data_IF_142175529025
#
_entry.id   IF_142175529025
#
_cell.length_a   1.000
_cell.length_b   1.000
_cell.length_c   1.000
_cell.angle_alpha   90.00
_cell.angle_beta   90.00
_cell.angle_gamma   90.00
#
_symmetry.space_group_name_H-M   'P 1'
#
loop_
_entity.id
_entity.type
_entity.pdbx_description
1 polymer ?
#
# COMPACT_ATOMS: atom_id res chain seq x y z
N UNK A 1 15.40 23.91 2.77
CA UNK A 1 15.94 23.31 1.71
C UNK A 1 14.46 22.25 1.15
N UNK A 2 14.79 22.05 0.21
CA UNK A 2 13.42 21.15 -0.51
C UNK A 2 14.54 19.88 -0.76
N UNK A 3 13.54 18.39 -0.72
CA UNK A 3 14.05 17.19 -0.96
C UNK A 3 13.34 16.79 -2.22
N UNK A 4 13.80 17.37 -2.61
CA UNK A 4 12.88 16.58 -4.39
C UNK A 4 11.07 16.93 -4.01
N UNK A 5 11.00 16.12 -5.39
CA UNK A 5 9.34 15.84 -5.21
C UNK A 5 8.92 14.26 -5.47
N UNK A 6 8.00 13.79 -5.28
CA UNK A 6 6.71 13.11 -5.46
C UNK A 6 5.80 13.01 -6.37
N UNK A 7 5.65 12.04 -7.10
CA UNK A 7 4.51 11.96 -7.96
C UNK A 7 3.32 11.58 -7.38
N UNK A 8 2.06 11.74 -7.54
CA UNK A 8 0.75 11.46 -6.82
C UNK A 8 -0.73 11.14 -7.60
N UNK A 9 -0.39 11.14 -9.13
CA UNK A 9 -1.27 11.19 -9.46
C UNK A 9 -2.27 10.21 -9.36
N UNK A 10 -1.54 8.58 -9.35
CA UNK A 10 -2.22 7.81 -9.21
C UNK A 10 -3.94 7.72 -7.79
N UNK A 11 -4.93 8.15 -7.88
CA UNK A 11 -5.75 8.64 -7.03
C UNK A 11 -6.89 8.11 -7.37
N UNK A 12 -7.77 7.78 -6.28
CA UNK A 12 -9.20 7.63 -6.31
C UNK A 12 -10.24 8.44 -5.66
N UNK A 13 -11.07 9.50 -6.64
CA UNK A 13 -11.84 9.77 -5.78
C UNK A 13 -11.12 11.37 -4.72
N UNK A 14 -10.00 11.64 -5.46
CA UNK A 14 -8.92 12.65 -4.62
C UNK A 14 -8.28 11.97 -3.51
N UNK A 15 -8.14 10.79 -3.17
CA UNK A 15 -7.32 10.19 -2.40
C UNK A 15 -6.08 9.04 -3.11
N UNK A 16 -5.20 9.42 -2.77
CA UNK A 16 -3.76 9.11 -3.00
C UNK A 16 -3.79 7.77 -2.61
N UNK A 17 -3.51 7.20 -3.63
CA UNK A 17 -3.85 5.28 -3.55
C UNK A 17 -2.09 4.75 -3.73
N UNK A 18 -1.27 5.37 -4.45
CA UNK A 18 0.41 4.64 -4.95
C UNK A 18 1.04 6.39 -4.82
N UNK A 19 1.93 6.13 -4.65
CA UNK A 19 2.72 7.39 -4.57
C UNK A 19 4.40 6.83 -5.06
N UNK A 20 4.71 7.72 -5.51
CA UNK A 20 6.50 7.40 -5.86
C UNK A 20 7.47 8.52 -6.12
N UNK A 21 8.83 8.08 -5.97
CA UNK A 21 9.66 9.46 -5.51
C UNK A 21 10.83 8.66 -6.24
N UNK A 22 11.33 9.50 -7.43
CA UNK A 22 11.57 10.55 -7.80
C UNK A 22 10.30 10.88 -8.85
N UNK A 23 9.65 11.51 -9.50
CA UNK A 23 8.80 11.49 -10.68
C UNK A 23 9.98 11.66 -11.84
N UNK A 24 8.91 10.26 -12.73
CA UNK A 24 9.70 9.66 -14.17
C UNK A 24 9.29 11.25 -15.05
N UNK A 25 8.01 12.17 -15.10
CA UNK A 25 7.47 13.10 -15.96
C UNK A 25 8.56 14.23 -15.93
N UNK A 26 8.99 14.27 -14.92
CA UNK A 26 10.10 15.54 -14.63
C UNK A 26 11.16 16.02 -14.75
N UNK A 27 11.82 16.19 -15.83
CA UNK A 27 13.50 17.01 -15.63
C UNK A 27 14.23 17.32 -14.57
N UNK A 28 15.17 16.89 -14.66
CA UNK A 28 16.58 17.71 -13.72
C UNK A 28 15.81 19.26 -13.74
N UNK A 29 15.62 20.09 -14.65
CA UNK A 29 15.65 21.02 -14.74
C UNK A 29 14.69 21.78 -14.00
N UNK A 30 13.37 21.35 -13.92
CA UNK A 30 12.37 21.01 -13.91
C UNK A 30 11.91 21.05 -12.50
N UNK A 31 13.18 20.15 -12.10
CA UNK A 31 13.01 19.34 -10.48
C UNK A 31 13.46 20.31 -9.95
N UNK A 32 14.40 21.00 -10.08
CA UNK A 32 15.19 21.93 -9.37
C UNK A 32 14.33 23.40 -9.11
N UNK A 33 13.94 23.28 -10.32
CA UNK A 33 12.54 24.89 -10.33
C UNK A 33 11.33 24.62 -9.73
N UNK A 34 10.77 24.17 -9.58
CA UNK A 34 9.71 23.28 -8.44
C UNK A 34 10.45 23.32 -6.96
N UNK A 35 11.31 22.79 -6.99
CA UNK A 35 11.72 22.71 -5.66
C UNK A 35 12.46 23.90 -5.01
N UNK A 36 13.11 24.52 -5.81
CA UNK A 36 12.91 26.40 -5.61
C UNK A 36 11.62 26.84 -5.06
N UNK A 37 10.92 27.20 -5.97
CA UNK A 37 9.65 27.73 -6.03
C UNK A 37 8.70 27.12 -4.29
N UNK A 38 8.74 25.42 -4.39
CA UNK A 38 8.08 25.12 -2.85
C UNK A 38 9.24 25.98 -1.63
N UNK A 39 10.81 25.87 -1.74
CA UNK A 39 11.49 26.66 -0.77
C UNK A 39 10.67 28.45 -0.70
N UNK A 40 10.63 29.27 -2.12
CA UNK A 40 10.57 30.33 -1.99
C UNK A 40 8.70 30.35 -1.48
N UNK A 41 8.06 29.80 -1.87
CA UNK A 41 6.53 29.32 -0.94
C UNK A 41 6.98 29.73 0.62
N UNK A 42 8.03 28.59 1.08
CA UNK A 42 7.84 28.63 2.69
C UNK A 42 8.28 30.11 3.08
N UNK A 43 9.56 30.16 2.82
CA UNK A 43 10.03 31.55 2.76
C UNK A 43 9.27 32.53 3.19
N UNK A 44 8.21 32.72 1.93
CA UNK A 44 7.29 34.12 2.47
C UNK A 44 6.56 34.52 3.27
N UNK A 45 6.27 33.30 3.92
CA UNK A 45 5.04 32.73 5.18
C UNK A 45 6.05 32.51 6.20
N UNK A 46 7.56 32.28 6.28
CA UNK A 46 8.52 32.43 7.14
C UNK A 46 7.98 30.46 8.33
N UNK A 47 7.69 29.54 7.45
CA UNK A 47 7.70 28.55 7.40
C UNK A 47 8.49 27.76 8.40
N UNK A 48 8.54 26.78 9.58
CA UNK A 48 9.39 26.04 10.07
C UNK A 48 8.52 24.72 10.13
N UNK A 49 9.29 23.77 9.95
CA UNK A 49 8.95 22.36 10.19
C UNK A 49 9.00 21.48 8.39
N UNK A 50 8.64 20.50 8.59
CA UNK A 50 8.10 19.80 7.52
C UNK A 50 7.09 20.22 6.29
N UNK A 51 6.73 20.55 5.70
CA UNK A 51 6.00 20.74 4.50
C UNK A 51 5.50 20.34 3.33
N UNK A 52 4.82 20.18 2.57
CA UNK A 52 4.58 19.91 1.44
C UNK A 52 3.96 21.20 0.48
N UNK A 53 4.61 21.74 -0.52
CA UNK A 53 4.12 22.77 -1.70
C UNK A 53 3.10 21.80 -3.22
N UNK A 54 1.90 21.70 -3.08
CA UNK A 54 2.02 20.76 -4.42
C UNK A 54 1.55 21.47 -5.54
N UNK A 55 1.91 20.99 -6.48
CA UNK A 55 1.90 21.57 -7.83
C UNK A 55 1.12 20.51 -8.83
N UNK A 56 0.56 21.11 -9.69
CA UNK A 56 -0.31 20.84 -11.18
C UNK A 56 1.31 20.72 -12.06
N UNK A 57 1.13 19.42 -13.00
CA UNK A 57 1.90 19.60 -14.44
C UNK A 57 1.26 18.71 -15.32
N UNK A 58 0.89 18.75 -16.31
CA UNK A 58 0.71 18.93 -17.66
C UNK A 58 2.12 17.77 -18.10
N UNK A 59 1.46 16.81 -18.58
CA UNK A 59 2.22 15.67 -19.51
C UNK A 59 2.51 16.22 -20.86
N UNK A 60 1.55 16.84 -21.25
CA UNK A 60 1.84 17.79 -22.48
C UNK A 60 2.60 19.03 -22.75
N UNK A 61 3.19 19.58 -21.23
CA UNK A 61 3.88 20.75 -21.06
C UNK A 61 4.32 20.35 -19.43
N UNK A 62 5.44 19.88 -19.68
CA UNK A 62 6.15 19.15 -18.43
C UNK A 62 7.22 19.98 -17.64
N UNK A 63 7.47 21.25 -18.37
CA UNK A 63 8.08 22.13 -17.82
C UNK A 63 7.36 23.00 -16.81
N UNK A 64 6.02 23.25 -17.45
CA UNK A 64 4.83 24.46 -16.70
C UNK A 64 4.43 23.89 -15.77
N UNK A 65 4.26 24.26 -14.25
CA UNK A 65 3.40 23.78 -13.17
C UNK A 65 3.22 24.68 -12.57
N UNK A 66 1.89 25.02 -11.95
CA UNK A 66 1.71 25.95 -11.14
C UNK A 66 0.64 25.25 -10.11
N UNK A 67 0.94 26.08 -8.84
CA UNK A 67 0.81 26.27 -7.66
C UNK A 67 -0.73 25.94 -7.32
N UNK A 68 -0.55 24.67 -5.95
CA UNK A 68 -2.11 24.51 -5.83
C UNK A 68 -2.19 24.88 -4.15
N UNK A 69 -1.74 24.36 -3.69
CA UNK A 69 -1.76 24.39 -1.70
C UNK A 69 -0.55 24.44 -1.24
N UNK A 70 -0.29 24.59 -0.25
CA UNK A 70 0.59 24.10 0.47
C UNK A 70 -0.13 23.27 1.87
N UNK A 71 0.54 22.20 2.51
CA UNK A 71 0.21 21.54 3.31
C UNK A 71 1.20 21.65 4.27
N UNK A 72 1.04 22.09 5.88
CA UNK A 72 1.82 22.38 6.97
C UNK A 72 2.14 21.34 7.82
N UNK A 73 2.37 19.97 7.43
CA UNK A 73 2.53 19.20 7.92
C UNK A 73 3.12 17.46 7.17
N UNK A 74 3.58 17.20 8.18
CA UNK A 74 3.71 15.66 7.56
C UNK A 74 3.35 15.17 6.50
N UNK A 75 2.95 14.71 5.30
CA UNK A 75 2.31 13.74 4.69
C UNK A 75 2.43 12.36 4.63
N UNK A 76 1.12 11.52 4.32
CA UNK A 76 1.47 10.40 4.91
C UNK A 76 2.86 9.75 3.30
N UNK A 77 2.65 10.18 2.72
CA UNK A 77 3.96 9.29 1.46
C UNK A 77 5.17 10.20 1.47
N UNK A 78 5.18 10.75 2.83
CA UNK A 78 6.69 10.79 3.57
C UNK A 78 7.93 9.83 2.99
N UNK A 79 7.31 8.59 3.52
CA UNK A 79 8.43 7.66 3.32
C UNK A 79 9.34 7.02 2.06
N UNK A 80 8.52 7.70 0.97
CA UNK A 80 9.21 7.35 -0.20
C UNK A 80 10.35 8.53 -0.63
N UNK A 81 10.12 9.94 0.15
CA UNK A 81 11.26 11.02 0.56
C UNK A 81 12.58 10.35 0.68
N UNK A 82 12.12 9.42 2.13
CA UNK A 82 13.13 9.13 3.09
C UNK A 82 13.70 7.60 2.42
N UNK A 83 13.08 6.99 1.70
CA UNK A 83 13.95 6.34 1.19
C UNK A 83 14.82 6.66 0.21
N UNK A 84 14.93 7.45 -0.84
CA UNK A 84 15.73 7.86 -1.92
C UNK A 84 16.83 8.97 -1.27
N UNK A 85 16.25 9.65 -0.23
CA UNK A 85 17.24 10.40 0.29
C UNK A 85 17.79 10.49 1.45
N UNK A 86 18.05 9.35 2.04
CA UNK A 86 17.98 8.19 3.39
C UNK A 86 18.05 9.31 4.45
N UNK A 87 17.11 10.37 4.81
CA UNK A 87 16.77 11.30 5.46
C UNK A 87 15.78 10.92 6.49
N UNK A 88 15.50 10.91 7.98
CA UNK A 88 14.30 10.80 8.69
C UNK A 88 13.51 12.03 8.88
N UNK A 89 12.95 12.47 8.28
CA UNK A 89 11.94 13.39 8.18
C UNK A 89 11.29 14.03 9.91
N UNK A 90 10.92 12.67 10.19
CA UNK A 90 10.50 12.26 11.61
C UNK A 90 11.36 13.22 12.75
N UNK A 91 12.70 12.26 12.55
CA UNK A 91 13.67 13.11 13.36
C UNK A 91 14.11 14.15 13.47
N UNK A 92 14.07 14.81 11.92
CA UNK A 92 14.52 16.09 11.57
C UNK A 92 13.66 17.07 12.14
N UNK A 93 11.85 16.60 11.76
CA UNK A 93 11.05 17.64 13.13
C UNK A 93 11.22 17.55 14.33
N UNK A 94 11.63 16.60 15.08
CA UNK A 94 11.93 16.69 16.41
C UNK A 94 13.05 17.61 16.57
N UNK A 95 14.42 17.55 16.23
CA UNK A 95 15.08 18.48 16.37
C UNK A 95 15.11 19.83 15.96
N UNK A 96 14.20 20.06 14.90
CA UNK A 96 13.77 21.12 14.94
C UNK A 96 12.80 22.13 15.74
N UNK A 97 12.11 21.20 16.16
CA UNK A 97 11.01 21.89 17.08
C UNK A 97 11.80 22.01 18.37
N UNK A 98 13.06 20.66 18.65
CA UNK A 98 13.86 21.46 19.97
C UNK A 98 14.74 22.56 19.91
N UNK A 99 14.77 23.78 18.42
CA UNK A 99 15.89 24.20 18.58
C UNK A 99 16.76 24.05 17.94
N UNK A 100 17.09 22.96 17.52
CA UNK A 100 18.12 22.99 16.51
C UNK A 100 18.26 22.99 15.31
N UNK A 101 18.90 23.70 14.09
CA UNK A 101 19.36 23.73 12.97
C UNK A 101 18.94 23.02 12.31
N UNK A 102 18.76 23.09 11.31
CA UNK A 102 18.81 21.59 10.05
C UNK A 102 19.96 20.65 10.05
N UNK A 103 20.30 19.86 10.16
CA UNK A 103 21.37 19.21 10.00
C UNK A 103 22.03 18.99 8.81
N UNK A 104 21.90 19.16 7.59
CA UNK A 104 21.84 19.27 6.71
C UNK A 104 21.69 20.97 5.46
N UNK A 105 22.31 21.14 4.38
CA UNK A 105 22.75 21.83 3.49
C UNK A 105 21.58 21.72 2.21
N UNK A 106 21.09 22.37 1.04
CA UNK A 106 20.63 21.22 -0.19
C UNK A 106 21.45 21.03 -0.94
N UNK A 107 22.92 21.57 -0.87
CA UNK A 107 23.79 20.86 -1.78
C UNK A 107 24.33 19.36 -1.30
N UNK A 108 23.99 18.58 0.13
CA UNK A 108 23.94 18.07 0.85
C UNK A 108 22.79 16.79 -0.05
N UNK A 109 21.88 17.24 -0.45
CA UNK A 109 20.72 16.31 -0.42
C UNK A 109 20.77 15.59 -2.07
N UNK A 110 21.17 14.70 -1.82
CA UNK A 110 21.31 13.35 -3.02
C UNK A 110 19.82 12.72 -2.76
N UNK A 111 19.12 12.23 -4.26
CA UNK A 111 18.28 11.68 -4.83
C UNK A 111 19.16 10.50 -5.50
N UNK A 112 19.23 9.15 -4.55
CA UNK A 112 19.46 8.30 -4.97
C UNK A 112 17.90 6.49 -5.13
N UNK A 113 18.09 5.99 -6.33
CA UNK A 113 17.09 5.16 -6.84
C UNK A 113 15.97 5.96 -6.96
N UNK A 114 14.62 4.37 -7.07
CA UNK A 114 13.36 4.80 -6.81
C UNK A 114 12.61 4.40 -5.89
N UNK A 115 11.58 5.07 -5.15
CA UNK A 115 11.16 4.27 -4.07
C UNK A 115 9.29 4.98 -4.46
N UNK A 116 8.64 3.22 -4.59
CA UNK A 116 7.21 3.48 -4.24
C UNK A 116 6.25 3.23 -3.54
N UNK A 117 5.39 4.12 -2.69
CA UNK A 117 4.43 3.22 -1.61
C UNK A 117 2.89 3.02 -1.97
N UNK A 118 2.60 1.94 -1.86
CA UNK A 118 0.91 1.77 -2.04
C UNK A 118 0.63 1.81 -0.62
N UNK A 119 -0.50 2.53 -0.62
CA UNK A 119 -1.67 2.21 0.69
C UNK A 119 -2.68 1.51 0.64
N UNK A 120 -2.15 0.45 2.21
CA UNK A 120 -3.34 -0.83 2.23
C UNK A 120 -4.31 -0.27 2.78
N UNK A 121 -5.93 -0.01 2.27
CA UNK A 121 -7.01 0.38 3.22
C UNK A 121 -8.06 -1.40 3.16
N UNK A 122 -8.37 -1.14 4.37
CA UNK A 122 -9.44 -2.02 5.00
C UNK A 122 -10.85 -1.85 3.94
N UNK A 123 -11.34 -2.39 3.16
CA UNK A 123 -11.99 -2.00 2.12
C UNK A 123 -12.31 -3.05 0.95
N UNK A 124 -13.46 -3.20 0.42
CA UNK A 124 -13.84 -4.29 -0.90
C UNK A 124 -13.84 -3.27 -2.03
N UNK A 125 -12.71 -3.35 -2.48
CA UNK A 125 -12.84 -2.79 -4.15
C UNK A 125 -14.32 -3.60 -5.11
N UNK A 126 -14.59 -4.46 -5.41
CA UNK A 126 -15.73 -5.74 -5.76
C UNK A 126 -16.91 -4.54 -5.19
N UNK A 127 -17.19 -4.41 -4.44
CA UNK A 127 -18.22 -3.49 -3.84
C UNK A 127 -18.02 -2.26 -3.29
N UNK A 128 -17.43 -1.39 -4.43
CA UNK A 128 -17.40 -0.34 -4.65
C UNK A 128 -16.54 0.61 -3.62
N UNK A 129 -15.45 0.00 -2.95
CA UNK A 129 -14.80 0.19 -2.34
C UNK A 129 -15.42 0.32 -0.96
N UNK A 130 -16.24 -0.29 -0.28
CA UNK A 130 -16.98 0.00 0.99
C UNK A 130 -15.95 -0.70 2.13
N UNK A 131 -15.91 0.50 3.21
CA UNK A 131 -15.47 -0.42 4.14
C UNK A 131 -15.57 -1.68 4.83
N UNK A 132 -14.62 -2.31 4.86
CA UNK A 132 -14.39 -3.34 5.73
C UNK A 132 -13.60 -3.71 7.31
N UNK A 133 -14.88 -3.83 7.72
CA UNK A 133 -14.63 -3.62 9.39
C UNK A 133 -15.06 -5.08 9.93
N UNK A 134 -13.96 -5.73 11.12
CA UNK A 134 -13.89 -7.30 11.73
C UNK A 134 -12.61 -7.25 12.55
N UNK A 135 -12.35 -8.02 12.73
CA UNK A 135 -11.44 -9.09 13.66
C UNK A 135 -10.15 -9.53 12.83
N UNK A 136 -9.15 -8.71 13.24
CA UNK A 136 -7.63 -9.23 12.46
C UNK A 136 -7.54 -10.35 13.13
N UNK A 137 -7.82 -11.63 12.02
CA UNK A 137 -7.08 -13.14 12.27
C UNK A 137 -6.04 -13.46 12.46
N UNK A 138 -5.35 -13.11 11.66
CA UNK A 138 -4.10 -13.02 11.07
C UNK A 138 -3.22 -11.84 10.10
N UNK A 139 -2.36 -11.58 10.47
CA UNK A 139 -1.43 -11.05 9.73
C UNK A 139 -0.26 -11.18 9.32
N UNK A 140 0.57 -11.43 8.21
CA UNK A 140 2.13 -11.57 7.82
C UNK A 140 2.29 -10.48 6.94
N UNK A 141 3.15 -9.74 7.36
CA UNK A 141 3.70 -8.38 6.85
C UNK A 141 5.10 -8.72 5.89
N UNK A 142 5.19 -8.37 4.67
CA UNK A 142 5.97 -8.81 3.41
C UNK A 142 7.44 -8.10 4.23
N UNK A 143 8.67 -8.50 4.20
CA UNK A 143 10.20 -8.12 4.42
C UNK A 143 11.19 -8.80 3.18
N UNK A 144 12.10 -7.72 3.40
CA UNK A 144 13.10 -7.86 1.95
C UNK A 144 14.00 -6.39 1.84
N UNK A 145 14.82 -7.17 1.41
CA UNK A 145 15.74 -5.61 0.81
C UNK A 145 15.20 -4.90 0.01
N UNK A 146 14.92 -3.18 0.63
CA UNK A 146 14.36 -2.17 -0.26
C UNK A 146 12.65 -2.00 0.69
N UNK A 147 12.21 -3.02 1.06
CA UNK A 147 10.73 -3.30 1.23
C UNK A 147 11.19 -2.48 2.88
N UNK A 148 9.90 -1.66 2.67
CA UNK A 148 9.42 -0.93 4.44
C UNK A 148 8.26 -0.92 4.42
N UNK A 149 7.73 -1.46 5.80
CA UNK A 149 6.20 -1.24 6.11
C UNK A 149 5.86 -0.63 7.38
N UNK A 150 4.91 0.61 7.14
CA UNK A 150 4.61 1.03 8.07
C UNK A 150 2.91 0.79 8.54
N UNK A 151 2.99 0.04 9.25
CA UNK A 151 1.59 -0.74 9.67
C UNK A 151 1.33 -0.05 11.29
N UNK A 152 0.26 -0.36 11.78
CA UNK A 152 -0.68 -0.56 13.02
C UNK A 152 -0.88 -2.23 13.19
N UNK A 153 -1.46 -2.80 11.92
CA UNK A 153 -2.16 -4.22 12.41
C UNK A 153 -1.45 -4.70 13.35
N UNK A 154 -2.27 -5.88 13.77
CA UNK A 154 -1.94 -7.14 14.48
C UNK A 154 -2.76 -8.08 14.45
N UNK A 155 -2.30 -9.39 15.28
CA UNK A 155 -3.66 -10.27 14.90
C UNK A 155 -4.45 -9.74 16.48
N UNK A 156 -5.54 -10.20 16.65
CA UNK A 156 -6.50 -9.59 17.04
C UNK A 156 -6.75 -7.80 17.85
N UNK A 157 -6.73 -7.58 16.66
CA UNK A 157 -7.08 -6.13 16.68
C UNK A 157 -8.10 -5.91 15.59
N UNK A 158 -9.06 -4.93 16.46
CA UNK A 158 -10.53 -4.87 15.76
C UNK A 158 -10.27 -3.65 14.94
N UNK A 159 -10.85 -3.44 13.66
CA UNK A 159 -10.93 -2.11 12.68
C UNK A 159 -12.30 -2.21 12.52
N UNK A 160 -12.65 -0.77 12.96
CA UNK A 160 -14.05 -0.37 13.05
C UNK A 160 -13.84 1.08 12.26
N UNK A 161 -15.02 1.82 11.80
CA UNK A 161 -15.40 2.41 11.14
C UNK A 161 -15.33 4.22 11.77
N UNK A 162 -14.19 4.31 13.01
CA UNK A 162 -14.16 5.60 13.74
C UNK A 162 -13.20 5.88 12.99
N UNK A 163 -12.34 5.27 12.46
CA UNK A 163 -11.00 6.33 11.82
C UNK A 163 -11.14 5.83 10.39
N UNK A 164 -10.37 6.27 9.41
CA UNK A 164 -10.07 5.76 8.26
C UNK A 164 -9.58 4.62 8.10
N UNK A 165 -9.83 4.08 7.11
CA UNK A 165 -9.82 2.83 6.71
C UNK A 165 -8.26 2.46 6.68
N UNK A 166 -7.42 2.99 5.83
CA UNK A 166 -5.93 2.99 6.13
C UNK A 166 -5.37 2.54 6.98
N UNK A 167 -4.53 1.33 6.89
CA UNK A 167 -4.29 -0.29 7.92
C UNK A 167 -2.95 -0.39 7.84
N UNK A 168 -2.36 0.05 6.43
CA UNK A 168 -0.95 -0.55 5.94
C UNK A 168 -0.72 0.72 4.96
N UNK A 169 1.12 1.12 5.06
CA UNK A 169 1.88 1.43 3.83
C UNK A 169 2.62 0.54 3.09
N UNK A 170 2.81 0.08 2.29
CA UNK A 170 4.12 -0.78 1.86
C UNK A 170 4.74 0.48 1.06
N UNK A 171 5.79 0.16 0.95
CA UNK A 171 6.90 1.24 0.56
C UNK A 171 8.22 0.18 -0.34
N UNK A 172 8.65 0.38 -1.33
CA UNK A 172 9.44 -0.87 -2.09
C UNK A 172 10.42 0.42 -2.92
N UNK A 173 11.56 -0.30 -2.65
CA UNK A 173 12.62 1.13 -2.57
C UNK A 173 13.97 -0.17 -4.05
N UNK A 174 13.97 0.44 -5.15
CA UNK A 174 14.93 -0.36 -5.97
C UNK A 174 15.73 0.80 -6.36
N UNK A 175 17.02 0.51 -7.31
CA UNK A 175 18.00 1.25 -7.86
C UNK A 175 17.16 2.07 -8.95
N UNK A 176 16.27 1.94 -9.79
CA UNK A 176 15.56 1.99 -10.13
C UNK A 176 14.07 1.68 -10.58
N UNK A 177 12.77 2.68 -11.23
CA UNK A 177 11.62 2.29 -10.91
C UNK A 177 11.69 0.78 -11.19
N UNK A 178 11.98 0.33 -12.55
CA UNK A 178 11.33 -1.34 -12.36
C UNK A 178 11.43 -2.21 -11.81
N UNK A 179 12.89 -1.99 -10.85
CA UNK A 179 13.48 -2.70 -9.86
C UNK A 179 12.19 -2.27 -8.42
N UNK A 180 11.70 -1.03 -8.24
CA UNK A 180 10.66 -0.60 -7.08
C UNK A 180 9.81 -1.38 -7.67
N UNK A 181 9.10 -0.84 -8.59
CA UNK A 181 7.47 -1.84 -9.37
C UNK A 181 7.72 -3.23 -8.66
N UNK A 182 8.37 -4.43 -9.60
CA UNK A 182 8.96 -5.13 -9.14
C UNK A 182 8.91 -5.58 -7.76
N UNK A 183 9.54 -4.75 -7.01
CA UNK A 183 9.15 -5.40 -5.35
C UNK A 183 8.27 -4.95 -4.72
N UNK A 184 7.63 -3.57 -5.17
CA UNK A 184 6.09 -3.86 -4.61
C UNK A 184 4.92 -4.57 -5.22
N UNK A 185 5.32 -5.26 -6.47
CA UNK A 185 4.55 -6.29 -6.17
C UNK A 185 4.72 -7.70 -5.34
N UNK A 186 5.76 -7.65 -5.34
CA UNK A 186 6.08 -9.00 -4.90
C UNK A 186 5.74 -8.57 -3.28
N UNK A 187 5.78 -7.27 -3.02
CA UNK A 187 5.69 -7.56 -1.30
C UNK A 187 4.26 -7.16 -1.19
N UNK A 188 3.16 -6.44 -2.21
CA UNK A 188 1.56 -6.80 -2.33
C UNK A 188 0.99 -8.17 -2.16
N UNK A 189 1.90 -9.05 -3.04
CA UNK A 189 1.52 -10.80 -3.03
C UNK A 189 1.78 -11.33 -1.51
N UNK A 190 2.80 -11.23 -0.88
CA UNK A 190 3.24 -11.02 0.30
C UNK A 190 2.65 -11.29 1.66
N UNK A 191 1.91 -10.30 1.34
CA UNK A 191 0.49 -8.96 2.35
C UNK A 191 -0.07 -10.32 2.51
N UNK A 192 -0.21 -10.59 3.98
CA UNK A 192 -1.45 -11.31 4.63
C UNK A 192 -2.70 -10.60 5.08
N UNK A 193 -3.25 -10.66 5.11
CA UNK A 193 -4.12 -9.82 6.27
C UNK A 193 -5.62 -10.82 6.49
N UNK A 194 -6.01 -11.61 7.49
CA UNK A 194 -7.12 -12.01 7.35
C UNK A 194 -8.28 -11.60 8.33
N UNK A 195 -9.84 -11.78 8.34
CA UNK A 195 -10.47 -11.42 8.68
C UNK A 195 -11.30 -10.16 8.43
N UNK A 196 -10.82 -9.53 7.56
CA UNK A 196 -11.20 -8.61 6.73
C UNK A 196 -11.21 -8.17 5.21
N UNK A 197 -11.88 -7.73 4.54
CA UNK A 197 -11.39 -7.55 3.31
C UNK A 197 -9.94 -6.38 3.09
N UNK A 198 -9.38 -6.18 2.15
CA UNK A 198 -8.54 -5.09 1.70
C UNK A 198 -8.20 -4.98 0.48
N UNK A 199 -7.73 -4.21 -0.37
CA UNK A 199 -7.33 -3.21 -1.37
C UNK A 199 -6.16 -3.86 -1.65
N UNK A 200 -5.69 -4.92 -1.50
CA UNK A 200 -4.63 -5.85 -1.88
C UNK A 200 -4.36 -5.77 -3.55
N UNK A 201 -5.43 -6.92 -3.59
CA UNK A 201 -5.62 -7.18 -5.26
C UNK A 201 -5.87 -5.83 -6.37
N UNK A 202 -6.55 -5.72 -6.01
CA UNK A 202 -6.75 -4.34 -6.42
C UNK A 202 -5.46 -3.01 -7.00
N UNK A 203 -4.44 -3.06 -6.11
CA UNK A 203 -3.00 -2.29 -5.85
C UNK A 203 -2.12 -2.79 -6.71
N UNK A 204 -2.43 -4.75 -6.80
CA UNK A 204 -1.26 -5.33 -7.18
C UNK A 204 -2.24 -5.26 -9.00
N UNK A 205 -3.20 -5.10 -9.49
CA UNK A 205 -3.53 -4.72 -10.49
C UNK A 205 -3.19 -3.45 -11.14
N UNK A 206 -3.39 -2.46 -10.16
CA UNK A 206 -2.87 -0.98 -10.75
C UNK A 206 -1.25 -1.11 -11.19
N UNK A 207 -0.62 -1.56 -10.07
CA UNK A 207 1.39 -1.48 -10.63
C UNK A 207 1.19 -2.58 -11.69
N UNK A 208 0.67 -3.26 -11.77
CA UNK A 208 0.79 -4.05 -13.45
C UNK A 208 0.18 -3.48 -14.26
N UNK A 209 -0.73 -2.74 -14.44
CA UNK A 209 -1.39 -2.12 -15.76
C UNK A 209 0.18 -1.41 -16.76
N UNK A 210 0.09 -1.70 -17.71
CA UNK A 210 0.60 -1.16 -18.86
C UNK A 210 1.25 0.16 -18.71
N UNK A 211 0.29 1.47 -18.40
CA UNK A 211 0.24 2.49 -18.66
C UNK A 211 1.21 2.59 -17.19
N UNK A 212 0.86 2.12 -16.19
CA UNK A 212 1.49 2.91 -14.83
C UNK A 212 2.41 2.12 -14.97
N UNK A 213 2.86 0.52 -15.36
CA UNK A 213 4.59 0.14 -15.52
C UNK A 213 5.15 1.33 -16.28
N UNK A 214 4.44 1.56 -17.85
CA UNK A 214 5.50 2.87 -18.74
C UNK A 214 5.54 3.96 -18.02
N UNK A 215 4.99 4.20 -17.04
CA UNK A 215 5.34 5.45 -16.33
C UNK A 215 4.42 6.86 -16.78
N UNK A 216 3.13 6.54 -17.59
CA UNK A 216 2.19 7.74 -17.97
C UNK A 216 0.99 7.38 -17.18
N UNK A 217 1.04 8.16 -15.83
CA UNK A 217 -0.10 8.40 -15.46
C UNK A 217 -0.72 9.57 -14.95
N UNK A 218 -2.03 9.92 -15.01
CA UNK A 218 -2.47 10.90 -15.03
C UNK A 218 -3.87 10.48 -13.53
N UNK A 219 -4.56 11.75 -13.15
CA UNK A 219 -5.58 11.92 -12.39
C UNK A 219 -6.65 10.98 -12.41
N UNK A 220 -6.59 10.67 -13.68
CA UNK A 220 -8.26 9.93 -14.49
C UNK A 220 -8.14 8.21 -14.58
N UNK A 221 -6.55 7.63 -14.72
CA UNK A 221 -6.37 6.53 -15.23
C UNK A 221 -6.68 5.54 -14.17
N UNK A 222 -6.70 5.30 -12.69
CA UNK A 222 -7.31 4.22 -11.94
C UNK A 222 -8.86 4.36 -12.23
N UNK A 223 -9.65 5.63 -12.13
CA UNK A 223 -10.89 5.27 -12.45
C UNK A 223 -11.21 4.33 -13.56
N UNK A 224 -10.88 5.34 -14.66
CA UNK A 224 -10.66 4.34 -15.98
C UNK A 224 -10.36 2.78 -16.01
N UNK A 225 -9.85 2.38 -15.59
CA UNK A 225 -9.08 1.04 -15.16
C UNK A 225 -9.70 0.31 -14.58
N UNK A 226 -10.73 0.97 -13.28
CA UNK A 226 -11.65 -0.40 -12.15
C UNK A 226 -12.53 -0.77 -13.28
N UNK A 227 -13.41 -0.49 -14.13
CA UNK A 227 -14.61 -1.10 -14.72
C UNK A 227 -14.02 -2.70 -15.72
N UNK A 228 -12.43 -2.76 -15.44
CA UNK A 228 -11.96 -4.03 -16.84
C UNK A 228 -11.23 -4.90 -15.49
N UNK A 229 -11.16 -4.36 -14.48
CA UNK A 229 -10.71 -5.10 -13.59
C UNK A 229 -11.22 -6.71 -13.10
N UNK A 230 -10.50 -7.60 -13.42
CA UNK A 230 -11.04 -8.80 -12.40
C UNK A 230 -11.08 -9.41 -11.39
N UNK A 231 -11.36 -9.38 -10.36
CA UNK A 231 -10.95 -10.11 -9.39
C UNK A 231 -11.30 -11.42 -8.99
N UNK A 232 -10.05 -11.92 -8.23
CA UNK A 232 -10.18 -13.32 -7.59
C UNK A 232 -11.45 -13.93 -7.35
N UNK A 233 -12.36 -14.65 -7.36
CA UNK A 233 -13.26 -15.71 -6.76
C UNK A 233 -12.71 -16.31 -5.97
N UNK A 234 -12.97 -17.00 -4.85
CA UNK A 234 -12.79 -18.07 -4.19
C UNK A 234 -13.10 -19.62 -4.97
N UNK A 235 -11.90 -20.28 -5.29
CA UNK A 235 -12.66 -21.61 -6.09
C UNK A 235 -12.57 -22.81 -5.05
N UNK A 236 -12.92 -24.07 -5.48
CA UNK A 236 -13.10 -25.08 -4.72
C UNK A 236 -11.82 -25.37 -4.23
N UNK A 237 -10.43 -25.32 -4.72
CA UNK A 237 -9.41 -25.51 -4.52
C UNK A 237 -8.61 -24.43 -3.02
N UNK A 238 -9.20 -23.56 -3.13
CA UNK A 238 -8.91 -22.96 -2.13
C UNK A 238 -9.59 -23.37 -0.31
N UNK A 239 -11.24 -23.60 -0.92
CA UNK A 239 -12.05 -24.58 0.11
C UNK A 239 -11.32 -26.01 0.73
N UNK A 240 -10.68 -26.80 -0.23
CA UNK A 240 -9.92 -27.85 0.01
C UNK A 240 -8.82 -27.21 1.13
N UNK A 241 -8.14 -26.53 0.51
CA UNK A 241 -7.01 -26.08 1.63
C UNK A 241 -7.36 -25.94 2.91
N UNK A 242 -8.63 -24.66 3.01
CA UNK A 242 -9.20 -24.28 4.10
C UNK A 242 -9.74 -25.68 5.14
N UNK A 243 -9.95 -26.76 4.28
CA UNK A 243 -10.43 -27.38 4.78
C UNK A 243 -9.49 -28.43 5.85
N UNK A 244 -8.41 -29.27 5.03
CA UNK A 244 -7.50 -29.44 5.18
C UNK A 244 -6.74 -28.97 6.11
N UNK A 245 -6.87 -26.99 6.41
CA UNK A 245 -5.81 -26.55 7.48
C UNK A 245 -6.86 -26.95 9.05
N UNK A 246 -7.91 -26.52 8.79
CA UNK A 246 -9.09 -27.11 9.95
C UNK A 246 -9.22 -28.18 10.22
N UNK A 247 -9.14 -29.12 9.54
CA UNK A 247 -8.89 -30.02 9.58
C UNK A 247 -7.20 -30.99 10.59
N UNK A 248 -6.34 -30.31 9.97
CA UNK A 248 -4.81 -30.63 11.03
C UNK A 248 -4.95 -29.94 12.02
N UNK A 249 -5.87 -28.73 12.71
CA UNK A 249 -5.54 -27.92 13.72
C UNK A 249 -6.53 -28.52 14.34
N UNK A 250 -8.08 -29.45 14.51
CA UNK A 250 -8.08 -30.57 14.97
C UNK A 250 -8.01 -31.61 15.33
N UNK A 251 -6.76 -31.93 14.67
CA UNK A 251 -5.59 -33.63 15.03
C UNK A 251 -4.58 -32.35 16.18
N UNK A 252 -4.75 -32.53 17.56
CA UNK A 252 -3.81 -32.40 18.55
C UNK A 252 -3.44 -33.87 18.58
N UNK A 253 -2.06 -33.92 18.95
CA UNK A 253 -0.75 -34.46 18.60
C UNK A 253 -1.03 -35.94 19.96
N UNK A 254 -1.63 -35.31 21.01
CA UNK A 254 -1.78 -36.35 22.70
C UNK A 254 -3.13 -36.69 22.64
N UNK A 255 -4.36 -36.55 22.36
CA UNK A 255 -5.23 -36.90 22.32
C UNK A 255 -5.67 -38.40 21.84
N UNK A 256 -5.82 -39.70 22.52
CA UNK A 256 -5.88 -40.67 21.47
C UNK A 256 -7.37 -41.10 21.84
N UNK A 257 -8.08 -40.15 21.95
CA UNK A 257 -9.87 -39.89 22.06
C UNK A 257 -10.43 -38.80 21.22
N UNK A 258 -9.81 -38.49 20.62
CA UNK A 258 -10.22 -37.20 19.31
C UNK A 258 -10.70 -37.66 18.26
N UNK A 259 -11.41 -37.33 17.44
CA UNK A 259 -11.98 -37.90 16.38
C UNK A 259 -11.11 -37.90 14.94
N UNK A 260 -10.53 -38.40 15.24
CA UNK A 260 -9.80 -39.09 13.75
C UNK A 260 -9.83 -39.45 12.60
N UNK A 261 -11.35 -39.67 12.80
CA UNK A 261 -12.12 -40.50 11.38
C UNK A 261 -11.43 -42.20 11.58
N UNK A 262 -10.88 -42.54 12.54
CA UNK A 262 -10.98 -44.03 12.48
C UNK A 262 -12.23 -44.62 13.03
N UNK A 263 -12.55 -45.74 12.22
CA UNK A 263 -13.02 -46.50 12.58
C UNK A 263 -13.14 -48.13 12.56
N UNK A 264 -13.62 -48.58 13.21
CA UNK A 264 -13.48 -50.48 12.94
C UNK A 264 -14.13 -50.65 11.17
N UNK A 265 -13.08 -51.17 10.42
CA UNK A 265 -14.27 -51.12 9.12
C UNK A 265 -14.00 -50.09 7.58
N UNK A 266 -12.71 -49.18 7.96
CA UNK A 266 -12.50 -48.28 7.08
C UNK A 266 -12.51 -46.45 7.73
N UNK A 267 -11.55 -45.67 6.96
CA UNK A 267 -11.20 -44.67 7.21
C UNK A 267 -12.87 -43.74 7.09
N UNK A 268 -13.04 -42.81 7.77
CA UNK A 268 -14.29 -41.97 7.95
C UNK A 268 -14.09 -40.79 7.34
N UNK A 269 -14.93 -40.92 6.49
CA UNK A 269 -14.97 -39.37 5.42
C UNK A 269 -15.61 -38.32 6.60
N UNK A 270 -14.66 -37.25 6.42
CA UNK A 270 -15.25 -36.29 7.12
C UNK A 270 -15.40 -34.89 6.16
N UNK A 271 -16.94 -34.25 6.35
CA UNK A 271 -17.00 -33.44 5.42
C UNK A 271 -17.21 -31.67 6.23
N UNK A 272 -16.31 -31.07 5.28
CA UNK A 272 -16.35 -29.68 5.42
C UNK A 272 -17.50 -29.22 4.73
N UNK A 273 -18.30 -28.24 5.15
CA UNK A 273 -18.58 -26.99 4.15
C UNK A 273 -18.15 -25.54 4.70
N UNK A 274 -17.66 -25.15 3.46
CA UNK A 274 -17.01 -23.69 3.41
C UNK A 274 -17.77 -22.99 2.60
N UNK A 275 -18.56 -21.85 3.01
CA UNK A 275 -19.22 -20.91 2.92
C UNK A 275 -18.57 -19.96 2.45
N UNK A 276 -18.41 -19.08 1.36
CA UNK A 276 -17.96 -17.69 1.08
C UNK A 276 -19.10 -16.87 0.40
N UNK A 277 -19.19 -15.30 0.73
CA UNK A 277 -19.70 -14.51 0.48
C UNK A 277 -19.46 -14.42 -1.49
N UNK A 278 -20.83 -14.55 -1.83
CA UNK A 278 -20.87 -14.38 -3.04
C UNK A 278 -22.29 -13.00 -3.43
N UNK A 279 -22.34 -12.07 -4.42
CA UNK A 279 -22.84 -11.09 -4.48
C UNK A 279 -24.68 -11.84 -4.31
N UNK A 280 -25.34 -12.85 -4.64
CA UNK A 280 -26.20 -12.69 -4.66
C UNK A 280 -26.81 -14.21 -4.47
N UNK A 281 -25.97 -14.97 -3.97
CA UNK A 281 -26.42 -16.08 -2.87
C UNK A 281 -24.89 -16.66 -2.16
N UNK A 282 -24.79 -16.87 -1.18
CA UNK A 282 -24.33 -18.09 -0.27
C UNK A 282 -23.26 -18.88 -0.99
N UNK A 283 -22.52 -18.86 -1.71
CA UNK A 283 -21.91 -20.10 -2.30
C UNK A 283 -20.76 -21.21 -1.57
N UNK A 284 -21.43 -22.26 -1.26
CA UNK A 284 -20.80 -22.80 -0.67
C UNK A 284 -19.35 -24.45 -1.45
N UNK A 285 -18.66 -24.96 -0.83
CA UNK A 285 -17.92 -26.05 -1.26
C UNK A 285 -18.60 -27.13 -0.50
N UNK A 286 -18.38 -28.22 -0.50
CA UNK A 286 -18.88 -29.58 0.16
C UNK A 286 -17.54 -30.12 -0.06
N UNK A 287 -16.43 -30.29 0.93
CA UNK A 287 -15.02 -30.83 0.86
C UNK A 287 -14.80 -32.07 1.61
N UNK A 288 -14.83 -33.19 0.88
CA UNK A 288 -14.48 -34.69 2.04
C UNK A 288 -13.00 -34.63 1.78
N UNK A 289 -12.89 -34.98 2.98
CA UNK A 289 -11.44 -35.24 3.53
C UNK A 289 -11.45 -36.64 4.24
#
# INVERSE_FOLDING_TARGET
>A
IHLGERECSLQRRHQKIIEEAPSVLLSDETRARIGQAAVDTAKSVDYVGAGTVEFLVSDEEPDKFYFMEMNTRLQVEHPVTEQITGIDLVEEQIRIAAGEPLSLSQDEVALTGHSIEARVYAETPQAGFMPSTGTILHVSEPTGPGIRVDSGLRTGAVIGTEFDPMIAKIIATGTDRDQALARLDQALAEMVVLGINTNLEYLQHLIRDADVAAGNIDTTLVEARLPDMVFDAPTRRHAQIAAHFVHSQARAPSDAWLPDGFRLGGAAEVKYRVNYPADDDPSSFEIAL
#
